data_IF_815504312470
#
_entry.id   IF_815504312470
#
_cell.length_a   1.000
_cell.length_b   1.000
_cell.length_c   1.000
_cell.angle_alpha   90.00
_cell.angle_beta   90.00
_cell.angle_gamma   90.00
#
_symmetry.space_group_name_H-M   'P 1'
#
loop_
_entity.id
_entity.type
_entity.pdbx_description
1 polymer ?
#
# COMPACT_ATOMS: atom_id res chain seq x y z
N UNK A 1 3.51 -18.36 -12.91
CA UNK A 1 4.25 -17.33 -11.95
C UNK A 1 5.10 -16.33 -12.82
N UNK A 2 4.74 -15.11 -12.47
CA UNK A 2 5.23 -14.20 -13.20
C UNK A 2 6.87 -13.81 -13.15
N UNK A 3 7.39 -13.67 -14.24
CA UNK A 3 8.71 -13.09 -14.26
C UNK A 3 9.24 -11.64 -13.26
N UNK A 4 10.22 -11.88 -12.54
CA UNK A 4 10.48 -10.29 -11.68
C UNK A 4 9.90 -9.11 -12.00
N UNK A 5 10.30 -9.11 -13.44
CA UNK A 5 10.21 -7.64 -14.29
C UNK A 5 9.12 -7.17 -14.48
N UNK A 6 7.75 -8.58 -15.22
CA UNK A 6 6.85 -8.33 -15.02
C UNK A 6 5.51 -7.65 -13.64
N UNK A 7 5.76 -8.60 -12.55
CA UNK A 7 5.81 -7.94 -11.20
C UNK A 7 5.85 -6.77 -10.83
N UNK A 8 7.39 -6.44 -11.15
CA UNK A 8 7.41 -5.06 -10.59
C UNK A 8 6.39 -4.05 -11.90
N UNK A 9 6.49 -4.53 -12.96
CA UNK A 9 5.97 -3.55 -14.20
C UNK A 9 4.27 -3.65 -13.73
N UNK A 10 3.87 -4.47 -12.74
CA UNK A 10 1.98 -4.70 -12.35
C UNK A 10 2.09 -4.09 -11.33
N UNK A 11 2.74 -4.26 -10.62
CA UNK A 11 2.75 -3.55 -8.95
C UNK A 11 2.65 -2.16 -9.55
N UNK A 12 1.60 -1.81 -9.11
CA UNK A 12 1.15 -0.47 -9.77
C UNK A 12 0.27 0.07 -8.60
N UNK A 13 0.37 1.22 -7.80
CA UNK A 13 -0.85 1.97 -6.86
C UNK A 13 -2.04 2.17 -7.30
N UNK A 14 -2.68 1.61 -6.99
CA UNK A 14 -4.22 1.04 -7.49
C UNK A 14 -5.13 1.45 -6.36
N UNK A 15 -5.91 2.33 -6.57
CA UNK A 15 -6.88 2.83 -6.30
C UNK A 15 -8.55 2.73 -6.68
N UNK A 16 -8.91 2.46 -7.54
CA UNK A 16 -10.42 1.63 -7.81
C UNK A 16 -10.07 -0.02 -7.79
N UNK A 17 -11.23 -0.32 -7.39
CA UNK A 17 -11.22 -1.84 -7.02
C UNK A 17 -12.40 -2.56 -8.06
N UNK A 18 -12.65 -3.49 -8.10
CA UNK A 18 -13.55 -4.59 -8.47
C UNK A 18 -14.64 -4.49 -7.22
N UNK A 19 -15.62 -4.09 -7.38
CA UNK A 19 -16.58 -4.25 -6.25
C UNK A 19 -16.90 -6.00 -6.22
N UNK A 20 -17.26 -6.35 -4.66
CA UNK A 20 -17.58 -7.95 -4.51
C UNK A 20 -16.40 -8.55 -4.62
N UNK A 21 -15.61 -8.28 -4.93
CA UNK A 21 -14.11 -9.24 -4.95
C UNK A 21 -13.50 -9.26 -3.49
N UNK A 22 -13.86 -10.29 -2.89
CA UNK A 22 -12.70 -10.25 -1.71
C UNK A 22 -11.27 -10.83 -1.45
N UNK A 23 -10.42 -10.80 -0.62
CA UNK A 23 -9.09 -10.90 -0.17
C UNK A 23 -9.55 -12.99 0.59
N UNK A 24 -9.37 -14.05 0.66
CA UNK A 24 -9.25 -14.49 1.57
C UNK A 24 -8.25 -14.11 2.60
N UNK A 25 -8.56 -14.30 3.98
CA UNK A 25 -7.72 -13.79 5.14
C UNK A 25 -6.18 -14.14 4.84
N UNK A 26 -6.62 -15.75 5.04
CA UNK A 26 -5.51 -16.27 4.85
C UNK A 26 -4.38 -16.82 4.18
N UNK A 27 -4.88 -15.69 2.57
CA UNK A 27 -3.74 -14.86 1.50
C UNK A 27 -2.97 -13.94 2.05
N UNK A 28 -3.36 -13.06 2.80
CA UNK A 28 -2.98 -11.94 3.41
C UNK A 28 -2.21 -11.86 4.44
N UNK A 29 -2.47 -13.29 5.53
CA UNK A 29 -1.35 -14.00 6.13
C UNK A 29 -0.24 -14.47 5.36
N UNK A 30 -0.63 -14.86 4.54
CA UNK A 30 0.45 -15.47 3.87
C UNK A 30 1.88 -14.56 3.20
N UNK A 31 1.07 -13.50 2.83
CA UNK A 31 1.47 -12.09 2.18
C UNK A 31 2.05 -11.38 3.14
N UNK A 32 1.71 -11.15 4.36
CA UNK A 32 2.56 -11.00 5.90
C UNK A 32 3.72 -11.97 6.32
N UNK A 33 3.59 -13.10 5.61
CA UNK A 33 4.31 -13.92 6.40
C UNK A 33 5.85 -13.77 5.55
N UNK A 34 5.43 -13.71 4.01
CA UNK A 34 6.43 -13.14 2.95
C UNK A 34 7.24 -11.99 3.57
N UNK A 35 6.53 -10.81 4.20
CA UNK A 35 7.09 -9.67 4.59
C UNK A 35 8.19 -10.34 5.94
N UNK A 36 7.87 -10.64 6.66
CA UNK A 36 8.33 -11.38 7.88
C UNK A 36 9.74 -12.12 7.26
N UNK A 37 10.15 -12.23 6.35
CA UNK A 37 11.29 -12.74 5.75
C UNK A 37 12.27 -11.92 5.13
N UNK A 38 11.54 -10.66 5.23
CA UNK A 38 12.52 -9.41 4.71
C UNK A 38 13.67 -8.80 5.87
N UNK A 39 14.62 -8.70 5.26
CA UNK A 39 16.00 -8.26 6.25
C UNK A 39 15.34 -7.00 6.98
N UNK A 40 15.71 -6.56 8.48
CA UNK A 40 15.35 -5.57 9.39
C UNK A 40 16.43 -5.26 9.53
N UNK A 41 16.69 -3.71 9.76
CA UNK A 41 17.96 -3.01 10.85
C UNK A 41 18.18 -3.81 12.20
N UNK A 42 19.46 -4.46 12.18
CA UNK A 42 19.55 -5.13 13.52
C UNK A 42 19.13 -5.84 13.72
N UNK A 43 17.70 -6.83 13.18
CA UNK A 43 16.90 -7.74 13.12
C UNK A 43 15.89 -7.53 13.82
N UNK A 44 15.83 -6.31 14.49
CA UNK A 44 14.47 -6.03 15.29
C UNK A 44 13.28 -6.61 15.05
N UNK A 45 12.54 -6.49 13.62
CA UNK A 45 11.20 -6.88 13.32
C UNK A 45 10.21 -5.91 14.22
N UNK A 46 10.67 -4.76 14.30
CA UNK A 46 9.64 -3.98 15.23
C UNK A 46 7.89 -3.46 14.59
N UNK A 47 7.75 -4.19 13.84
CA UNK A 47 6.51 -3.90 12.51
C UNK A 47 5.38 -4.86 13.37
N UNK A 48 4.84 -4.34 13.45
CA UNK A 48 3.41 -5.45 13.74
C UNK A 48 2.23 -4.71 12.56
N UNK A 49 1.19 -6.23 12.37
CA UNK A 49 0.21 -6.13 11.30
C UNK A 49 -0.82 -6.20 12.08
N UNK A 50 -2.19 -5.18 11.26
CA UNK A 50 -3.76 -5.46 11.85
C UNK A 50 -3.96 -5.69 10.91
N UNK A 51 -4.52 -7.02 10.04
CA UNK A 51 -5.72 -7.04 9.28
C UNK A 51 -6.66 -6.72 9.44
N UNK A 52 -7.83 -5.67 8.51
CA UNK A 52 -9.09 -5.32 8.73
C UNK A 52 -9.35 -6.04 7.01
N UNK A 53 -10.42 -6.79 7.55
CA UNK A 53 -10.73 -7.51 6.35
C UNK A 53 -12.94 -8.21 6.43
N UNK A 54 -13.15 -7.02 7.55
CA UNK A 54 -14.87 -7.03 7.84
C UNK A 54 -15.11 -5.69 6.85
N UNK A 55 -16.64 -5.82 6.76
CA UNK A 55 -17.03 -5.18 5.73
C UNK A 55 -17.36 -3.48 6.62
N UNK A 56 -17.64 -3.65 7.59
CA UNK A 56 -17.86 -2.75 8.69
C UNK A 56 -16.59 -1.91 8.70
N UNK A 57 -15.79 -2.80 9.15
CA UNK A 57 -14.43 -2.09 9.63
C UNK A 57 -13.38 -1.37 8.55
N UNK A 58 -13.23 -2.08 7.47
CA UNK A 58 -13.09 -1.09 5.92
C UNK A 58 -14.04 -0.27 6.23
N UNK A 59 -15.05 0.25 6.08
CA UNK A 59 -15.85 1.29 5.70
C UNK A 59 -15.74 2.03 6.67
N UNK A 60 -15.65 1.71 7.76
CA UNK A 60 -15.63 2.75 8.93
C UNK A 60 -13.56 3.22 8.77
N UNK A 61 -13.07 2.62 8.33
CA UNK A 61 -11.45 3.30 8.49
C UNK A 61 -11.46 3.87 7.03
N UNK A 62 -11.94 3.66 5.78
CA UNK A 62 -11.78 4.21 4.46
C UNK A 62 -11.76 5.74 4.50
N UNK A 63 -12.39 6.48 5.21
CA UNK A 63 -12.85 7.87 5.26
C UNK A 63 -11.89 8.56 6.21
N UNK A 64 -10.77 7.43 6.86
CA UNK A 64 -10.06 8.33 7.78
C UNK A 64 -8.75 8.10 6.64
N UNK A 65 -8.75 7.80 5.55
CA UNK A 65 -7.49 7.83 4.77
C UNK A 65 -7.24 8.39 3.39
N UNK A 66 -6.45 9.14 3.16
CA UNK A 66 -6.12 10.16 2.24
C UNK A 66 -5.31 9.69 1.02
N UNK A 67 -6.36 9.89 -0.33
CA UNK A 67 -5.91 9.16 -1.79
C UNK A 67 -5.53 10.56 -2.67
N UNK A 68 -4.00 10.22 -2.97
CA UNK A 68 -3.90 11.00 -4.33
C UNK A 68 -4.16 12.36 -4.15
N UNK A 69 -4.21 12.98 -3.48
CA UNK A 69 -4.94 14.62 -3.50
C UNK A 69 -5.15 15.60 -4.74
N UNK A 70 -3.33 15.09 -5.14
CA UNK A 70 -2.93 16.01 -6.47
C UNK A 70 -3.39 15.77 -7.36
N UNK A 71 -4.75 14.51 -8.03
CA UNK A 71 -5.77 14.33 -8.92
C UNK A 71 -6.68 15.21 -8.82
N UNK A 72 -6.85 15.88 -7.54
CA UNK A 72 -8.64 16.68 -7.47
C UNK A 72 -9.99 15.55 -7.50
N UNK A 73 -9.38 14.63 -7.16
CA UNK A 73 -10.41 13.66 -7.89
C UNK A 73 -10.81 13.14 -6.05
N UNK A 74 -11.99 12.79 -5.41
CA UNK A 74 -12.38 12.13 -4.45
C UNK A 74 -12.13 9.99 -4.96
N UNK A 75 -11.39 9.91 -4.24
CA UNK A 75 -10.48 8.22 -4.39
C UNK A 75 -10.48 7.54 -3.21
N UNK A 76 -10.60 6.21 -3.69
CA UNK A 76 -11.84 5.31 -4.50
C UNK A 76 -13.06 5.98 -4.74
N UNK A 77 -13.82 5.98 -6.26
CA UNK A 77 -15.16 6.06 -6.73
C UNK A 77 -16.00 5.35 -5.23
N UNK A 78 -17.26 5.90 -5.42
CA UNK A 78 -18.45 5.08 -4.41
C UNK A 78 -18.16 3.68 -5.17
N UNK A 79 -18.33 2.60 -4.38
CA UNK A 79 -18.47 1.14 -4.57
C UNK A 79 -17.14 0.39 -5.25
N UNK A 80 -16.51 1.61 -5.52
CA UNK A 80 -14.98 0.76 -5.73
C UNK A 80 -13.86 0.61 -4.90
N UNK A 81 -14.10 0.92 -3.42
CA UNK A 81 -13.53 0.91 -2.65
C UNK A 81 -12.43 -0.46 -2.34
N UNK A 82 -11.37 -0.59 -1.47
CA UNK A 82 -10.75 -1.82 -1.24
C UNK A 82 -11.38 -2.71 -0.58
N UNK A 83 -10.92 -4.18 -0.54
CA UNK A 83 -12.19 -5.16 0.31
C UNK A 83 -10.99 -5.16 2.18
N UNK A 84 -10.10 -4.90 1.72
CA UNK A 84 -9.18 -5.16 2.67
C UNK A 84 -7.97 -4.05 3.15
N UNK A 85 -7.79 -4.00 4.46
CA UNK A 85 -6.69 -2.99 4.67
C UNK A 85 -5.77 -3.81 5.43
N UNK A 86 -4.21 -3.76 5.65
CA UNK A 86 -3.36 -3.74 6.99
C UNK A 86 -2.86 -3.07 7.07
N UNK A 87 -2.68 -2.52 8.70
CA UNK A 87 -2.79 -1.51 9.27
C UNK A 87 -1.05 -1.92 10.24
N UNK A 88 -0.08 -1.06 9.37
CA UNK A 88 1.41 -1.53 9.67
C UNK A 88 1.78 -0.36 10.80
N UNK A 89 2.08 -1.04 12.36
CA UNK A 89 2.31 0.12 13.32
C UNK A 89 3.70 -0.51 13.48
N UNK A 90 3.90 0.82 14.02
CA UNK A 90 5.53 0.76 15.19
C UNK A 90 5.26 -0.11 16.34
N UNK A 91 6.51 -0.88 17.18
CA UNK A 91 6.32 -1.20 18.48
C UNK A 91 7.07 -0.87 19.54
N UNK A 92 6.55 0.09 20.32
CA UNK A 92 7.69 0.87 21.03
C UNK A 92 8.17 -0.04 21.97
N UNK A 93 7.97 -1.18 22.20
CA UNK A 93 8.31 -1.83 23.35
C UNK A 93 9.72 -2.80 23.05
N UNK A 94 9.78 -3.04 21.25
CA UNK A 94 10.58 -3.95 20.80
C UNK A 94 12.04 -2.70 20.43
N UNK A 95 11.66 -1.66 20.08
CA UNK A 95 12.38 -1.03 19.93
C UNK A 95 12.23 0.96 19.71
N UNK A 96 12.80 1.59 19.81
CA UNK A 96 12.66 2.74 19.53
C UNK A 96 12.41 3.34 18.10
N UNK A 97 11.38 4.77 17.61
CA UNK A 97 11.29 4.87 16.45
C UNK A 97 12.71 5.58 16.06
N UNK A 98 13.28 5.10 14.88
CA UNK A 98 14.39 5.46 14.47
C UNK A 98 13.76 5.43 12.91
N UNK A 99 15.12 6.21 11.98
CA UNK A 99 15.00 6.03 10.70
C UNK A 99 14.94 5.25 10.21
N UNK A 100 16.01 3.89 10.25
CA UNK A 100 15.78 2.45 10.29
C UNK A 100 14.47 1.88 10.13
N UNK A 101 13.76 2.74 10.63
CA UNK A 101 12.22 2.03 10.59
C UNK A 101 11.53 2.11 9.60
N UNK A 102 11.71 3.34 9.42
CA UNK A 102 10.86 3.69 7.83
C UNK A 102 11.28 2.96 6.86
N UNK A 103 12.75 2.49 6.68
CA UNK A 103 13.29 1.49 5.37
C UNK A 103 12.94 0.16 5.24
N UNK A 104 12.96 -0.22 6.77
CA UNK A 104 12.46 -1.61 7.24
C UNK A 104 10.61 -1.86 6.87
N UNK A 105 9.76 -0.41 7.43
CA UNK A 105 8.58 -0.63 6.79
C UNK A 105 8.34 -0.95 5.09
N UNK A 106 8.96 0.40 4.49
CA UNK A 106 9.22 -0.04 3.18
C UNK A 106 9.21 -0.91 2.45
N UNK A 107 10.53 -2.23 3.15
CA UNK A 107 10.65 -3.04 2.22
C UNK A 107 9.25 -3.78 2.96
N UNK A 108 9.26 -4.07 3.91
CA UNK A 108 7.84 -5.13 4.25
C UNK A 108 6.51 -5.00 3.60
N UNK A 109 6.08 -3.70 3.22
CA UNK A 109 4.77 -2.93 2.29
C UNK A 109 5.48 -3.43 0.81
N UNK A 110 6.64 -3.67 0.30
CA UNK A 110 6.80 -3.83 -0.81
C UNK A 110 6.66 -4.74 -1.25
N UNK A 111 7.17 -6.23 -0.41
CA UNK A 111 6.85 -7.42 -0.38
C UNK A 111 5.56 -7.74 -0.41
N UNK A 112 4.69 -6.88 0.42
CA UNK A 112 3.30 -7.78 0.70
C UNK A 112 2.62 -7.25 -1.05
N UNK A 113 2.64 -5.77 -1.06
CA UNK A 113 2.58 -5.15 -2.59
C UNK A 113 3.20 -6.73 -3.79
N UNK A 114 3.86 -6.78 -3.40
CA UNK A 114 4.08 -7.71 -4.45
C UNK A 114 3.99 -8.95 -4.67
N UNK A 115 3.56 -9.65 -3.43
CA UNK A 115 2.98 -10.88 -2.40
C UNK A 115 1.29 -11.02 -3.21
N UNK A 116 0.93 -9.92 -3.06
CA UNK A 116 -0.87 -9.46 -3.89
C UNK A 116 -0.87 -9.50 -4.85
N UNK A 117 -0.11 -8.92 -5.94
CA UNK A 117 0.52 -9.10 -7.75
C UNK A 117 0.44 -10.07 -8.11
N UNK A 118 1.81 -10.98 -7.68
CA UNK A 118 1.48 -11.95 -8.02
C UNK A 118 0.27 -13.01 -8.16
N UNK A 119 -0.39 -12.94 -6.92
CA UNK A 119 -1.82 -13.50 -7.27
C UNK A 119 -2.90 -12.44 -7.93
N UNK A 120 -2.44 -11.40 -8.66
CA UNK A 120 -3.88 -10.79 -9.27
C UNK A 120 -4.55 -9.81 -8.62
N UNK A 121 -4.01 -9.45 -7.32
CA UNK A 121 -4.32 -8.48 -6.47
C UNK A 121 -3.68 -7.04 -6.50
N UNK A 122 -3.85 -6.02 -5.47
CA UNK A 122 -2.73 -5.00 -5.91
C UNK A 122 -3.77 -3.81 -4.61
N UNK A 123 -2.84 -3.00 -4.73
CA UNK A 123 -3.40 -2.17 -3.40
C UNK A 123 -2.45 -0.27 -3.67
N UNK A 124 -2.91 0.22 -2.60
CA UNK A 124 -2.17 1.21 -2.51
C UNK A 124 -1.37 1.50 -1.04
N UNK A 125 0.05 2.10 -0.91
CA UNK A 125 0.29 2.46 0.41
C UNK A 125 -0.08 3.72 0.65
N UNK A 126 -0.84 4.36 1.55
CA UNK A 126 -1.43 5.13 2.57
C UNK A 126 -0.58 5.74 3.73
N UNK A 127 0.15 6.75 3.58
CA UNK A 127 0.77 7.49 4.17
C UNK A 127 0.35 8.59 4.95
N UNK A 128 -0.71 8.62 4.14
CA UNK A 128 -1.66 10.19 4.60
C UNK A 128 -2.89 9.27 5.07
N UNK A 129 -2.80 9.26 6.73
CA UNK A 129 -4.60 8.79 7.43
C UNK A 129 -4.06 9.44 8.80
N UNK A 130 -5.00 9.84 9.52
CA UNK A 130 -5.24 10.72 11.21
C UNK A 130 -4.96 9.26 11.74
N UNK A 131 -3.24 8.80 12.21
CA UNK A 131 -2.92 8.59 13.30
C UNK A 131 -3.91 7.88 14.50
N UNK A 132 -4.45 9.55 15.13
CA UNK A 132 -4.82 9.02 16.23
C UNK A 132 -6.23 8.39 16.01
N UNK A 133 -6.83 9.04 14.95
CA UNK A 133 -7.77 8.49 14.20
C UNK A 133 -8.11 6.58 14.43
N UNK A 134 -7.25 6.34 13.67
CA UNK A 134 -7.08 5.04 13.57
C UNK A 134 -6.93 4.34 14.54
N UNK A 135 -6.02 4.56 15.53
CA UNK A 135 -5.61 4.61 17.08
C UNK A 135 -7.38 4.28 17.49
N UNK A 136 -8.18 5.02 17.54
CA UNK A 136 -9.11 5.25 18.35
C UNK A 136 -10.15 4.16 17.60
N UNK A 137 -10.76 4.41 16.32
CA UNK A 137 -11.00 3.33 15.81
C UNK A 137 -10.74 1.77 16.26
N UNK A 138 -9.64 1.51 15.58
CA UNK A 138 -9.18 0.10 15.98
C UNK A 138 -8.50 -0.35 17.72
N UNK A 139 -9.16 0.67 18.13
CA UNK A 139 -8.55 0.19 19.99
C UNK A 139 -7.41 -0.31 20.07
N UNK A 140 -6.26 0.33 19.52
CA UNK A 140 -4.82 -0.11 19.42
C UNK A 140 -4.44 -0.02 20.78
N UNK A 141 -3.17 -0.57 21.43
CA UNK A 141 -2.59 -0.58 22.52
C UNK A 141 -1.69 0.50 22.09
N UNK A 142 -1.04 1.33 23.28
CA UNK A 142 -0.66 2.38 23.35
C UNK A 142 0.99 2.38 22.69
N UNK A 143 1.55 1.48 23.00
CA UNK A 143 2.58 1.14 22.41
C UNK A 143 2.82 0.67 20.96
N UNK A 144 1.59 1.02 20.50
CA UNK A 144 1.43 0.57 18.97
C UNK A 144 1.32 1.76 18.25
N UNK A 145 1.71 2.29 17.37
CA UNK A 145 1.66 3.35 16.62
C UNK A 145 1.46 3.36 15.11
N UNK A 146 0.40 3.35 14.28
CA UNK A 146 0.00 3.05 13.03
C UNK A 146 1.25 3.86 12.29
N UNK A 147 1.87 3.38 11.34
CA UNK A 147 2.80 4.06 10.31
C UNK A 147 2.64 3.94 9.15
N UNK A 148 1.98 2.99 8.28
CA UNK A 148 1.34 2.94 6.91
C UNK A 148 -0.06 2.20 6.99
N UNK A 149 -0.84 2.27 6.50
CA UNK A 149 -1.58 1.74 5.78
C UNK A 149 -1.72 1.23 4.11
N UNK A 150 -2.00 -0.24 4.04
CA UNK A 150 -1.67 -1.08 2.99
C UNK A 150 -3.46 -1.45 2.53
N UNK A 151 -4.13 -0.24 1.45
CA UNK A 151 -4.80 -0.63 1.00
C UNK A 151 -5.57 -1.56 0.11
N UNK A 152 -5.73 -2.99 0.38
CA UNK A 152 -6.32 -4.17 -0.70
C UNK A 152 -7.02 -4.34 -1.50
N UNK A 153 -7.30 -4.72 -2.92
CA UNK A 153 -8.26 -5.20 -3.54
C UNK A 153 -7.65 -6.24 -5.16
N UNK A 154 -8.82 -6.38 -5.82
CA UNK A 154 -8.61 -6.45 -7.05
C UNK A 154 -8.31 -5.33 -7.98
N UNK A 155 -7.09 -4.90 -8.49
CA UNK A 155 -7.49 -3.74 -9.00
C UNK A 155 -8.51 -3.50 -10.38
N UNK A 156 -9.11 -2.49 -10.63
CA UNK A 156 -9.71 -2.11 -11.69
C UNK A 156 -9.66 -1.20 -12.88
N UNK A 157 -8.42 -0.44 -12.25
CA UNK A 157 -8.04 1.04 -13.05
C UNK A 157 -6.65 0.21 -13.36
N UNK A 158 -6.40 1.07 -15.14
CA UNK A 158 -5.38 1.23 -15.65
C UNK A 158 -4.67 1.93 -15.73
N UNK A 159 -3.43 1.12 -14.70
CA UNK A 159 -2.48 2.27 -15.02
C UNK A 159 -0.96 1.85 -16.04
N UNK A 160 -0.79 2.48 -16.42
CA UNK A 160 0.36 2.64 -17.51
C UNK A 160 1.40 3.80 -17.05
N UNK A 161 2.95 3.02 -17.38
CA UNK A 161 4.25 3.47 -17.00
C UNK A 161 4.73 4.81 -18.35
N UNK A 162 5.38 5.69 -18.22
CA UNK A 162 5.60 7.09 -18.89
C UNK A 162 6.91 7.09 -18.95
N UNK A 163 7.32 7.96 -20.22
CA UNK A 163 8.89 8.68 -19.67
C UNK A 163 8.15 10.25 -19.38
N UNK A 164 9.01 10.74 -18.58
CA UNK A 164 9.08 12.26 -17.92
C UNK A 164 9.05 13.79 -19.04
N UNK A 165 8.56 13.31 -20.27
CA UNK A 165 8.72 14.39 -21.46
C UNK A 165 7.53 15.31 -20.93
N UNK A 166 6.59 15.11 -20.22
CA UNK A 166 5.47 15.86 -19.72
C UNK A 166 5.82 16.33 -18.03
N UNK A 167 7.18 15.88 -17.54
CA UNK A 167 7.31 15.88 -16.23
C UNK A 167 6.56 14.86 -15.54
N UNK A 168 7.11 14.91 -14.03
CA UNK A 168 7.43 13.50 -12.82
C UNK A 168 6.16 13.99 -12.61
N UNK A 169 5.03 14.32 -12.78
CA UNK A 169 3.74 14.23 -11.94
C UNK A 169 2.56 13.31 -13.13
N UNK A 170 2.29 12.39 -11.93
CA UNK A 170 1.03 11.47 -12.95
C UNK A 170 0.12 12.24 -12.73
N UNK A 171 -1.00 11.82 -13.84
CA UNK A 171 -2.38 12.24 -14.11
C UNK A 171 -3.32 11.14 -15.21
N UNK A 172 -4.44 11.57 -14.94
CA UNK A 172 -5.50 10.81 -15.64
C UNK A 172 -5.58 11.39 -16.90
N UNK A 173 -5.99 10.80 -18.38
CA UNK A 173 -6.90 10.95 -19.15
C UNK A 173 -8.30 11.05 -19.02
N UNK A 174 -8.76 11.76 -20.26
CA UNK A 174 -10.04 11.34 -20.29
C UNK A 174 -11.20 10.46 -20.47
N UNK A 175 -10.40 8.86 -20.49
CA UNK A 175 -10.64 7.59 -20.64
C UNK A 175 -10.37 6.95 -19.15
N UNK A 176 -9.92 8.10 -18.26
CA UNK A 176 -9.65 7.68 -16.71
C UNK A 176 -8.23 6.76 -16.67
N UNK A 177 -7.19 6.26 -17.75
CA UNK A 177 -6.57 5.66 -17.49
C UNK A 177 -5.12 6.70 -16.77
N UNK A 178 -4.56 5.88 -16.03
CA UNK A 178 -3.44 6.86 -14.81
C UNK A 178 -1.93 6.45 -15.95
N UNK A 179 -1.43 7.62 -15.65
CA UNK A 179 -0.43 7.34 -16.30
C UNK A 179 0.91 7.93 -15.30
N UNK A 180 1.45 7.14 -15.03
CA UNK A 180 2.80 7.40 -14.08
C UNK A 180 4.09 7.79 -14.74
N UNK A 181 4.79 8.84 -15.12
CA UNK A 181 5.82 8.86 -15.49
C UNK A 181 7.19 8.35 -14.37
N UNK A 182 7.99 7.98 -15.10
CA UNK A 182 9.58 7.30 -14.42
C UNK A 182 10.66 8.02 -15.60
N UNK A 183 11.56 8.36 -14.58
CA UNK A 183 12.97 9.03 -15.08
C UNK A 183 13.57 7.08 -15.80
N UNK A 184 14.22 7.83 -16.99
CA UNK A 184 15.16 7.34 -17.09
C UNK A 184 16.55 6.43 -16.76
N UNK A 185 17.25 5.38 -17.03
CA UNK A 185 18.51 5.32 -16.23
C UNK A 185 19.38 6.17 -16.12
N UNK A 186 19.84 7.19 -17.49
CA UNK A 186 20.49 8.01 -17.63
C UNK A 186 20.29 9.43 -16.41
N UNK A 187 19.12 9.28 -15.45
CA UNK A 187 18.44 10.36 -15.16
C UNK A 187 18.53 9.73 -13.44
N UNK A 188 19.27 8.37 -13.50
CA UNK A 188 19.01 8.23 -11.69
C UNK A 188 20.18 7.61 -11.75
N UNK A 189 20.89 7.10 -12.62
CA UNK A 189 22.38 6.62 -12.23
C UNK A 189 23.18 8.10 -12.22
N UNK A 190 24.13 8.21 -11.32
CA UNK A 190 25.26 9.04 -10.80
C UNK A 190 26.09 8.17 -12.06
N UNK A 191 27.25 9.17 -12.87
CA UNK A 191 28.11 8.59 -13.22
C UNK A 191 29.18 9.28 -12.92
#
# INVERSE_FOLDING_TARGET
MLDLKNLIDKNRSHREFKAGVKIPRERIEAWILNASHCPAARNLQAIKYMIIDSDETVAELLPLTFWAASLGKKLPPEGHGPCAFIVMCHDHTIAPLTSFFYMDIGICAQTIMLSATNEGFGGCMIGSASADAVRELLSLPENLEPALILALGAPEEKVVLTDTSKGVKYYRDENNVHYVPKRSLDEIIIK
#
